data_IF_704226094198
#
_entry.id   IF_704226094198
#
_cell.length_a   1.000
_cell.length_b   1.000
_cell.length_c   1.000
_cell.angle_alpha   90.00
_cell.angle_beta   90.00
_cell.angle_gamma   90.00
#
_symmetry.space_group_name_H-M   'P 1'
#
loop_
_entity.id
_entity.type
_entity.pdbx_description
1 polymer ?
#
# COMPACT_ATOMS: atom_id res chain seq x y z
N UNK A 1 -18.87 18.01 9.26
CA UNK A 1 -18.08 17.41 9.96
C UNK A 1 -16.23 17.67 9.65
N UNK A 2 -15.78 17.04 10.83
CA UNK A 2 -14.27 17.38 10.41
C UNK A 2 -13.83 16.89 9.18
N UNK A 3 -14.39 14.93 8.78
CA UNK A 3 -13.91 14.56 7.44
C UNK A 3 -14.56 15.57 6.21
N UNK A 4 -15.36 16.03 6.40
CA UNK A 4 -16.07 16.82 4.97
C UNK A 4 -15.13 18.07 4.85
N UNK A 5 -14.72 19.07 5.94
CA UNK A 5 -13.99 20.18 5.35
C UNK A 5 -12.14 19.33 5.08
N UNK A 6 -12.01 18.10 5.73
CA UNK A 6 -10.45 17.72 5.14
C UNK A 6 -10.96 17.12 3.57
N UNK A 7 -11.82 16.52 3.55
CA UNK A 7 -12.22 15.86 2.13
C UNK A 7 -12.26 17.01 0.70
N UNK A 8 -12.98 17.75 1.50
CA UNK A 8 -13.22 19.06 0.20
C UNK A 8 -11.97 20.26 0.19
N UNK A 9 -11.00 19.75 1.25
CA UNK A 9 -9.80 20.81 0.93
C UNK A 9 -9.13 20.45 -0.23
N UNK A 10 -8.78 21.40 -1.11
CA UNK A 10 -7.53 21.61 -2.25
C UNK A 10 -6.38 20.92 -1.74
N UNK A 11 -6.02 21.49 -0.36
CA UNK A 11 -4.59 21.96 0.05
C UNK A 11 -4.39 20.64 1.28
N UNK A 12 -3.24 20.74 1.58
CA UNK A 12 -3.06 19.69 2.84
C UNK A 12 -3.58 19.94 4.46
N UNK A 13 -3.32 18.76 4.87
CA UNK A 13 -3.48 18.91 7.04
C UNK A 13 -2.36 19.26 7.28
N UNK A 14 -2.42 20.44 8.08
CA UNK A 14 -1.13 20.51 8.64
C UNK A 14 -1.65 20.63 10.06
N UNK A 15 -1.39 19.42 10.97
CA UNK A 15 -1.10 19.33 12.25
C UNK A 15 -0.08 19.44 13.01
N UNK A 16 -0.72 20.55 14.27
CA UNK A 16 0.14 20.84 15.03
C UNK A 16 -0.31 20.46 16.58
N UNK A 17 0.47 20.62 17.61
CA UNK A 17 0.19 20.68 18.97
C UNK A 17 1.66 21.02 19.65
N UNK A 18 1.92 20.96 20.88
CA UNK A 18 2.77 21.48 21.96
C UNK A 18 2.94 20.11 22.86
N UNK A 19 4.37 20.03 23.27
CA UNK A 19 5.00 18.39 23.90
C UNK A 19 4.13 17.63 23.95
N UNK A 20 4.21 16.74 24.80
CA UNK A 20 3.01 15.10 24.43
C UNK A 20 2.17 15.61 23.18
N UNK A 21 1.02 16.31 23.08
CA UNK A 21 0.06 16.46 22.10
C UNK A 21 0.48 16.95 20.09
N UNK A 22 2.00 17.81 20.48
CA UNK A 22 2.93 17.74 19.67
C UNK A 22 3.34 16.42 19.01
N UNK A 23 4.11 15.42 19.97
CA UNK A 23 4.23 14.47 19.32
C UNK A 23 2.63 13.27 18.78
N UNK A 24 1.85 13.01 19.57
CA UNK A 24 0.86 12.54 18.94
C UNK A 24 0.19 13.28 17.32
N UNK A 25 0.76 14.54 17.18
CA UNK A 25 0.33 15.10 15.84
C UNK A 25 1.24 14.50 15.11
N UNK A 26 2.40 14.66 15.22
CA UNK A 26 3.06 14.45 14.06
C UNK A 26 3.20 12.45 13.57
N UNK A 27 2.22 11.84 14.65
CA UNK A 27 2.19 10.42 14.77
C UNK A 27 0.89 10.57 13.90
N UNK A 28 -0.25 11.43 13.79
CA UNK A 28 -1.49 11.69 13.39
C UNK A 28 -0.96 12.00 11.99
N UNK A 29 -0.42 13.28 11.51
CA UNK A 29 0.51 13.33 10.43
C UNK A 29 1.07 12.33 9.29
N UNK A 30 1.74 11.37 10.01
CA UNK A 30 2.20 10.69 9.15
C UNK A 30 1.04 9.47 8.86
N UNK A 31 0.30 9.41 10.11
CA UNK A 31 -0.97 8.39 9.47
C UNK A 31 -1.90 8.95 8.26
N UNK A 32 -2.28 9.99 8.75
CA UNK A 32 -2.76 10.95 7.70
C UNK A 32 -2.05 10.58 6.08
N UNK A 33 -0.69 11.42 5.74
CA UNK A 33 0.28 11.31 4.78
C UNK A 33 -0.34 9.34 3.97
N UNK A 34 -0.19 8.63 4.98
CA UNK A 34 -0.05 7.22 4.71
C UNK A 34 -0.93 6.70 4.27
N UNK A 35 -2.25 6.62 4.67
CA UNK A 35 -3.44 6.94 4.03
C UNK A 35 -4.59 7.71 2.86
N UNK A 36 -3.55 8.12 2.16
CA UNK A 36 -3.72 8.80 1.28
C UNK A 36 -4.36 10.07 1.34
N UNK A 37 -4.25 11.00 2.75
CA UNK A 37 -4.49 12.29 3.27
C UNK A 37 -3.46 12.92 3.32
N UNK A 38 -2.46 13.99 2.25
CA UNK A 38 -1.15 14.59 2.54
C UNK A 38 -1.32 15.88 3.92
N UNK A 39 -0.64 15.29 4.76
CA UNK A 39 -0.48 16.11 5.93
C UNK A 39 0.80 16.22 6.22
N UNK A 40 1.17 17.15 7.36
CA UNK A 40 2.33 17.18 7.65
C UNK A 40 2.32 18.06 9.14
N UNK A 41 3.32 18.09 10.48
CA UNK A 41 2.95 18.36 11.32
C UNK A 41 4.16 20.08 11.70
N UNK A 42 3.45 20.92 11.54
CA UNK A 42 4.03 22.35 12.13
C UNK A 42 4.05 22.39 13.54
N UNK A 43 5.15 22.93 14.18
CA UNK A 43 5.84 23.51 15.55
C UNK A 43 4.62 24.50 15.58
N UNK A 44 3.83 24.91 17.23
CA UNK A 44 3.53 26.11 17.48
C UNK A 44 4.29 27.62 17.47
N UNK A 45 5.29 26.65 17.75
CA UNK A 45 6.89 27.48 18.42
C UNK A 45 7.54 27.97 17.24
N UNK A 46 7.91 27.16 16.57
CA UNK A 46 8.52 27.53 15.28
C UNK A 46 7.87 28.21 14.62
N UNK A 47 6.47 28.09 14.28
CA UNK A 47 5.22 28.64 13.52
C UNK A 47 5.90 29.92 13.68
N UNK A 48 5.51 30.65 14.77
CA UNK A 48 5.85 32.25 15.15
C UNK A 48 7.32 32.98 15.19
N UNK A 49 7.90 31.54 14.29
CA UNK A 49 9.71 32.49 13.81
C UNK A 49 10.00 32.17 12.22
N UNK A 50 8.46 32.10 11.72
CA UNK A 50 8.46 31.67 10.20
C UNK A 50 7.89 30.71 9.79
N UNK A 51 7.77 29.55 10.03
CA UNK A 51 7.09 28.19 9.66
C UNK A 51 5.56 28.38 9.33
N UNK A 52 4.56 29.34 9.77
CA UNK A 52 3.80 30.19 9.57
C UNK A 52 3.70 29.87 7.96
N UNK A 53 4.79 30.47 7.39
CA UNK A 53 4.90 30.60 5.44
C UNK A 53 4.96 29.07 4.99
N UNK A 54 4.85 28.06 5.58
CA UNK A 54 5.21 26.45 5.19
C UNK A 54 3.25 26.47 5.11
N UNK A 55 2.01 27.20 5.94
CA UNK A 55 0.70 26.93 5.72
C UNK A 55 -0.16 27.64 4.32
N UNK A 56 -0.66 26.94 3.35
CA UNK A 56 -1.09 27.83 2.39
C UNK A 56 -2.09 27.78 2.83
N UNK A 57 -3.20 28.89 1.98
CA UNK A 57 -5.07 29.43 2.26
C UNK A 57 -5.52 28.14 2.21
N UNK A 58 -5.32 27.34 0.94
CA UNK A 58 -6.20 26.14 1.14
C UNK A 58 -6.30 24.56 1.92
N UNK A 59 -5.09 24.96 2.74
CA UNK A 59 -4.74 24.02 3.65
C UNK A 59 -5.83 23.88 4.72
N UNK A 60 -5.73 22.91 5.58
CA UNK A 60 -6.32 22.82 6.77
C UNK A 60 -5.59 22.37 7.97
N UNK A 61 -5.99 23.07 8.80
CA UNK A 61 -5.18 23.14 10.38
C UNK A 61 -6.10 22.13 11.26
N UNK A 62 -5.53 20.93 11.78
CA UNK A 62 -5.62 20.09 13.17
C UNK A 62 -5.02 20.55 13.89
N UNK A 63 -5.74 21.16 14.75
CA UNK A 63 -4.51 21.71 16.31
C UNK A 63 -5.00 20.59 17.37
N UNK A 64 -3.85 20.49 18.17
CA UNK A 64 -4.06 19.22 19.23
C UNK A 64 -3.88 20.23 20.43
N UNK A 65 -4.54 20.27 21.68
CA UNK A 65 -4.40 20.63 23.03
C UNK A 65 -5.38 20.22 23.51
N UNK A 66 -5.48 19.87 24.81
CA UNK A 66 -5.97 18.54 25.93
C UNK A 66 -6.43 19.78 26.16
N UNK A 67 -6.36 21.06 27.21
CA UNK A 67 -7.17 21.84 27.83
C UNK A 67 -7.84 22.96 26.56
N UNK A 68 -6.82 23.29 25.40
CA UNK A 68 -7.52 24.58 24.85
C UNK A 68 -7.05 25.72 25.11
N UNK A 69 -5.92 25.94 26.05
CA UNK A 69 -5.52 26.98 26.30
C UNK A 69 -4.17 26.92 26.15
N UNK A 70 -3.27 26.51 25.50
CA UNK A 70 -2.08 26.60 24.75
C UNK A 70 -1.88 27.91 24.51
N UNK A 71 -0.91 28.57 24.90
CA UNK A 71 -0.28 30.35 24.76
C UNK A 71 -0.13 29.92 23.00
N UNK A 72 0.71 28.79 22.86
CA UNK A 72 1.94 28.56 21.78
C UNK A 72 0.99 28.84 20.59
N UNK A 73 -0.28 28.11 20.72
CA UNK A 73 -1.02 28.23 19.82
C UNK A 73 -1.45 29.13 19.15
N UNK A 74 -1.48 29.86 19.90
CA UNK A 74 -2.17 31.30 19.55
C UNK A 74 -1.70 31.99 17.91
N UNK A 75 -0.73 31.78 17.61
CA UNK A 75 -0.16 32.61 16.42
C UNK A 75 -0.96 31.81 15.26
N UNK A 76 -1.15 30.49 15.53
CA UNK A 76 -1.34 29.25 14.57
C UNK A 76 -2.99 29.90 14.24
N UNK A 77 -3.63 30.19 15.47
CA UNK A 77 -5.30 30.40 15.20
C UNK A 77 -5.73 31.72 14.83
N UNK A 78 -4.24 32.78 15.78
CA UNK A 78 -4.71 34.33 14.58
C UNK A 78 -4.38 34.27 13.17
N UNK A 79 -2.99 33.23 12.85
CA UNK A 79 -2.92 33.04 11.06
C UNK A 79 -3.93 32.61 10.30
N UNK A 80 -4.47 31.49 10.77
CA UNK A 80 -6.52 30.77 10.49
C UNK A 80 -6.97 31.91 9.86
N UNK A 81 -7.39 32.70 11.22
CA UNK A 81 -8.67 33.31 10.91
C UNK A 81 -8.42 34.35 10.19
N UNK A 82 -7.04 34.86 9.98
CA UNK A 82 -6.51 36.50 9.01
C UNK A 82 -6.82 35.76 8.09
N UNK A 83 -6.12 34.86 7.29
CA UNK A 83 -6.37 34.43 5.98
C UNK A 83 -7.65 33.24 5.85
N UNK A 84 -8.51 33.13 6.43
CA UNK A 84 -9.74 31.68 6.00
C UNK A 84 -9.33 30.44 6.22
N UNK A 85 -8.17 30.31 6.63
CA UNK A 85 -7.97 28.73 6.47
C UNK A 85 -8.72 28.11 7.48
N UNK A 86 -9.11 27.18 7.06
CA UNK A 86 -10.12 26.27 8.28
C UNK A 86 -9.22 25.63 9.13
N UNK A 87 -10.17 25.57 10.81
CA UNK A 87 -9.42 25.04 11.82
C UNK A 87 -10.20 24.25 12.32
N UNK A 88 -9.61 23.20 12.87
CA UNK A 88 -10.17 21.85 13.33
C UNK A 88 -9.52 22.15 14.52
N UNK A 89 -10.36 21.86 15.56
CA UNK A 89 -9.42 21.98 16.91
C UNK A 89 -10.26 20.26 17.42
N UNK A 90 -8.98 19.76 18.53
CA UNK A 90 -8.81 18.50 19.41
C UNK A 90 -8.71 18.78 20.71
N UNK A 91 -9.66 19.04 21.56
CA UNK A 91 -9.41 19.24 22.85
C UNK A 91 -10.56 18.43 23.76
N UNK A 92 -10.25 18.50 25.22
CA UNK A 92 -10.88 17.80 26.23
C UNK A 92 -12.10 18.92 26.73
N UNK A 93 -12.14 20.36 26.39
CA UNK A 93 -12.83 21.86 26.73
C UNK A 93 -13.77 22.59 25.33
N UNK A 94 -14.99 21.82 25.56
CA UNK A 94 -15.57 22.48 24.71
C UNK A 94 -15.71 24.10 24.46
N UNK A 95 -15.32 24.62 25.35
CA UNK A 95 -15.71 26.39 25.74
C UNK A 95 -14.08 27.18 25.55
N UNK A 96 -13.13 26.04 25.03
CA UNK A 96 -11.58 26.71 25.03
C UNK A 96 -11.63 27.70 24.62
N UNK A 97 -10.45 28.53 24.57
CA UNK A 97 -9.82 29.87 23.89
C UNK A 97 -9.24 29.08 22.33
N UNK A 98 -8.89 27.62 22.08
CA UNK A 98 -9.24 27.15 20.52
C UNK A 98 -10.28 26.58 20.12
N UNK A 99 -10.91 25.96 20.81
CA UNK A 99 -12.16 25.77 20.66
C UNK A 99 -13.11 26.83 19.72
N UNK A 100 -13.05 28.18 20.53
CA UNK A 100 -14.12 29.22 20.38
C UNK A 100 -13.90 29.90 19.00
N UNK A 101 -12.40 29.63 18.30
CA UNK A 101 -12.26 29.98 17.53
C UNK A 101 -11.88 28.71 16.19
N UNK A 102 -12.38 27.50 16.72
CA UNK A 102 -12.13 26.72 15.28
C UNK A 102 -13.62 26.43 14.67
N UNK A 103 -13.36 26.32 13.25
CA UNK A 103 -14.31 25.67 12.35
C UNK A 103 -15.23 24.07 12.97
N UNK A 104 -14.77 23.61 13.28
CA UNK A 104 -15.00 21.86 14.17
C UNK A 104 -14.17 22.27 14.98
N UNK A 105 -15.10 21.60 16.00
CA UNK A 105 -14.59 20.99 17.70
C UNK A 105 -14.56 19.68 17.41
N UNK A 106 -13.74 18.85 17.92
CA UNK A 106 -13.60 17.35 18.17
C UNK A 106 -13.38 17.16 19.89
N UNK A 107 -14.66 16.97 20.60
CA UNK A 107 -14.54 16.92 21.81
C UNK A 107 -13.98 15.69 22.12
N UNK A 108 -12.77 15.85 23.81
CA UNK A 108 -12.35 14.39 23.71
C UNK A 108 -13.31 14.74 24.83
N UNK A 109 -13.58 12.67 25.62
CA UNK A 109 -13.95 13.12 27.04
C UNK A 109 -13.31 13.25 28.25
N UNK A 110 -13.41 14.35 28.71
CA UNK A 110 -12.06 14.50 30.06
C UNK A 110 -12.25 13.26 31.45
N UNK A 111 -11.04 12.78 31.32
CA UNK A 111 -10.62 11.81 31.98
C UNK A 111 -9.49 11.69 32.68
N UNK A 112 -9.04 11.34 34.27
CA UNK A 112 -8.19 10.93 34.83
C UNK A 112 -6.95 10.64 33.79
N UNK A 113 -5.34 11.13 34.03
CA UNK A 113 -4.52 10.22 33.24
C UNK A 113 -4.05 8.94 34.37
N UNK A 114 -3.34 8.11 33.94
CA UNK A 114 -2.97 7.09 34.70
C UNK A 114 -1.93 7.22 36.02
N UNK A 115 -1.28 8.16 35.78
CA UNK A 115 -0.43 8.71 36.49
C UNK A 115 -1.28 9.24 37.63
N UNK A 116 -0.18 8.55 38.59
CA UNK A 116 -0.52 8.62 39.98
C UNK A 116 -0.78 9.91 41.44
N UNK A 117 -0.42 10.83 40.42
CA UNK A 117 -0.54 12.38 40.40
C UNK A 117 -1.27 13.07 39.34
N UNK A 118 -1.89 12.23 38.85
CA UNK A 118 -2.89 12.99 37.60
C UNK A 118 -2.24 13.86 36.79
N UNK A 119 -1.01 14.11 36.51
CA UNK A 119 -0.01 14.77 35.96
C UNK A 119 0.67 14.57 34.25
N UNK A 120 1.24 13.07 34.74
CA UNK A 120 1.86 13.07 33.38
C UNK A 120 0.70 12.78 32.30
N UNK A 121 0.57 13.52 31.07
CA UNK A 121 0.03 13.17 29.87
C UNK A 121 0.14 12.01 29.19
N UNK A 122 -0.54 10.99 29.74
CA UNK A 122 -0.84 8.82 29.36
C UNK A 122 -2.25 8.92 28.57
N UNK A 123 -3.33 9.07 29.71
CA UNK A 123 -4.67 8.71 28.94
C UNK A 123 -5.00 9.47 28.04
N UNK A 124 -4.70 11.11 28.25
CA UNK A 124 -4.84 12.39 27.15
C UNK A 124 -4.38 12.35 25.73
N UNK A 125 -3.53 11.53 25.82
CA UNK A 125 -2.05 11.19 24.84
C UNK A 125 -2.89 10.37 23.70
N UNK A 126 -3.31 9.10 24.74
CA UNK A 126 -4.01 7.96 23.80
C UNK A 126 -5.73 8.27 23.60
N UNK A 127 -6.26 9.14 23.91
CA UNK A 127 -7.29 9.26 23.24
C UNK A 127 -7.46 10.57 22.27
N UNK A 128 -6.55 11.32 22.14
CA UNK A 128 -5.65 12.11 20.67
C UNK A 128 -5.30 10.91 20.18
N UNK A 129 -4.29 10.60 20.40
CA UNK A 129 -3.98 9.27 19.06
C UNK A 129 -5.41 8.62 18.55
N UNK A 130 -5.85 7.87 19.50
CA UNK A 130 -7.63 6.90 19.15
C UNK A 130 -7.88 7.70 17.93
N UNK A 131 -8.45 9.09 18.54
CA UNK A 131 -9.77 10.18 17.56
C UNK A 131 -8.83 10.69 16.39
N UNK A 132 -7.21 10.99 16.37
CA UNK A 132 -6.58 11.32 15.26
C UNK A 132 -6.89 9.85 14.28
N UNK A 133 -6.71 8.86 14.72
CA UNK A 133 -6.60 7.74 13.80
C UNK A 133 -7.49 6.96 13.21
N UNK A 134 -9.01 7.67 14.04
CA UNK A 134 -10.11 7.42 13.47
C UNK A 134 -10.36 8.37 12.39
N UNK A 135 -9.96 9.40 13.12
CA UNK A 135 -10.48 10.08 11.23
C UNK A 135 -9.24 10.01 10.27
N UNK A 136 -8.20 9.66 10.43
CA UNK A 136 -7.08 9.39 9.38
C UNK A 136 -8.42 7.93 8.42
N UNK A 137 -8.95 7.10 9.16
CA UNK A 137 -9.54 5.89 8.73
C UNK A 137 -10.74 6.21 8.12
N UNK A 138 -11.63 6.96 8.59
CA UNK A 138 -12.87 7.76 8.15
C UNK A 138 -12.17 8.50 7.21
N UNK A 139 -11.59 8.88 6.41
CA UNK A 139 -10.96 9.37 5.45
C UNK A 139 -10.52 8.71 4.38
N UNK A 140 -9.64 7.80 4.76
CA UNK A 140 -9.16 7.07 3.92
C UNK A 140 -10.75 6.12 3.24
N UNK A 141 -11.47 5.82 4.03
CA UNK A 141 -12.87 4.71 3.62
C UNK A 141 -13.72 6.23 2.75
N UNK A 142 -13.55 6.89 2.94
CA UNK A 142 -14.42 8.55 2.34
C UNK A 142 -13.46 8.66 0.61
N UNK A 143 -12.17 8.71 0.85
CA UNK A 143 -11.54 8.22 -0.51
C UNK A 143 -11.64 7.51 -1.39
N UNK A 144 -12.30 5.90 -0.95
CA UNK A 144 -12.10 4.92 -1.40
C UNK A 144 -10.47 4.17 -1.62
N UNK A 145 -10.13 5.11 -0.90
CA UNK A 145 -8.50 4.65 -1.20
C UNK A 145 -8.19 2.73 -0.85
N UNK A 146 -7.09 2.17 -1.95
CA UNK A 146 -6.89 1.24 -1.85
C UNK A 146 -6.02 0.54 -0.84
N UNK A 147 -6.12 -0.95 -0.97
CA UNK A 147 -4.41 -1.76 -0.82
C UNK A 147 -3.56 -1.34 -1.79
N UNK A 148 -3.92 -0.86 -3.31
CA UNK A 148 -2.75 -0.84 -4.31
C UNK A 148 -2.29 0.24 -3.67
N UNK A 149 -3.33 1.55 -3.53
CA UNK A 149 -3.24 2.69 -3.36
C UNK A 149 -1.65 3.05 -1.89
N UNK A 150 -2.03 1.94 -1.37
CA UNK A 150 -0.96 1.60 -0.14
C UNK A 150 -0.02 1.37 -0.16
N UNK A 151 0.34 0.11 -0.81
CA UNK A 151 1.38 -0.41 -1.45
C UNK A 151 2.32 0.53 -2.32
N UNK A 152 1.47 1.67 -3.22
CA UNK A 152 2.52 3.03 -4.02
C UNK A 152 2.90 4.06 -2.86
N UNK A 153 2.28 3.68 -1.73
CA UNK A 153 2.88 4.84 -0.40
C UNK A 153 3.99 4.16 0.13
N UNK A 154 4.01 2.91 0.43
CA UNK A 154 4.82 2.58 1.28
C UNK A 154 5.85 1.23 0.06
N UNK A 155 6.88 1.49 -0.38
CA UNK A 155 7.44 0.50 -1.75
C UNK A 155 8.73 -0.19 -1.03
N UNK A 156 9.11 0.19 0.45
CA UNK A 156 10.47 -0.22 1.09
C UNK A 156 9.77 -1.07 2.37
N UNK A 157 8.51 -1.38 3.00
CA UNK A 157 8.16 -1.94 3.88
C UNK A 157 7.61 -3.35 3.64
N UNK A 158 7.14 -4.87 4.62
CA UNK A 158 6.93 -5.60 4.34
C UNK A 158 5.42 -5.64 3.95
N UNK A 159 4.65 -4.49 4.31
CA UNK A 159 3.68 -4.39 3.67
C UNK A 159 3.17 -4.01 2.47
N UNK A 160 4.48 -2.96 1.77
CA UNK A 160 4.66 -2.59 0.34
C UNK A 160 4.67 -4.39 -0.76
N UNK A 161 5.55 -5.29 0.33
CA UNK A 161 6.16 -6.41 -0.23
C UNK A 161 4.58 -7.54 -0.17
N UNK A 162 3.87 -7.52 0.45
CA UNK A 162 2.97 -8.39 0.49
C UNK A 162 1.49 -8.09 -0.42
N UNK A 163 1.09 -6.59 -0.56
CA UNK A 163 0.78 -5.74 -1.86
C UNK A 163 1.18 -5.75 -3.44
N UNK A 164 2.41 -6.03 -3.62
CA UNK A 164 2.92 -6.61 -4.96
C UNK A 164 2.19 -7.63 -5.67
N UNK A 165 2.09 -7.31 -7.12
CA UNK A 165 1.65 -8.80 -7.84
C UNK A 165 2.48 -9.26 -8.97
N UNK A 166 1.82 -10.10 -9.26
CA UNK A 166 2.38 -10.72 -10.36
C UNK A 166 3.44 -10.12 -11.24
N UNK A 167 2.33 -8.81 -12.08
CA UNK A 167 3.13 -7.69 -13.01
C UNK A 167 4.14 -7.03 -12.48
N UNK A 168 4.46 -7.61 -11.37
CA UNK A 168 5.50 -6.29 -10.77
C UNK A 168 6.77 -7.11 -10.89
N UNK A 169 6.67 -8.30 -10.60
CA UNK A 169 8.32 -9.01 -11.11
C UNK A 169 8.21 -10.23 -12.04
N UNK A 170 6.90 -10.57 -13.29
CA UNK A 170 6.75 -11.50 -13.93
C UNK A 170 7.67 -11.34 -14.80
N UNK A 171 8.72 -12.28 -15.26
CA UNK A 171 9.38 -12.24 -16.40
C UNK A 171 8.42 -12.21 -18.30
N UNK A 172 8.79 -10.80 -18.54
CA UNK A 172 7.93 -10.67 -19.84
C UNK A 172 8.65 -10.97 -21.36
N UNK A 173 7.77 -11.34 -22.52
CA UNK A 173 8.35 -10.45 -23.96
C UNK A 173 9.19 -12.05 -24.31
N UNK A 174 10.28 -11.61 -24.48
CA UNK A 174 11.39 -12.72 -24.89
C UNK A 174 11.92 -13.78 -23.81
N UNK A 175 11.54 -13.29 -22.56
CA UNK A 175 12.07 -14.16 -21.26
C UNK A 175 11.34 -14.92 -21.23
N UNK A 176 10.20 -15.27 -21.68
CA UNK A 176 9.25 -16.34 -21.52
C UNK A 176 9.75 -17.58 -22.31
N UNK A 177 9.66 -18.38 -21.61
CA UNK A 177 10.05 -19.78 -22.81
C UNK A 177 8.59 -20.41 -23.23
N UNK A 178 8.46 -19.88 -24.77
CA UNK A 178 7.40 -20.13 -25.01
C UNK A 178 7.78 -21.10 -26.76
N UNK A 179 6.91 -22.16 -27.03
CA UNK A 179 7.05 -22.71 -28.43
C UNK A 179 5.79 -22.68 -28.99
N UNK A 180 5.16 -22.75 -30.23
CA UNK A 180 4.51 -23.16 -30.93
C UNK A 180 3.82 -24.44 -31.27
N UNK A 181 2.78 -24.96 -31.03
CA UNK A 181 2.08 -26.17 -31.57
C UNK A 181 2.99 -26.63 -32.58
N UNK A 182 3.17 -28.16 -32.59
CA UNK A 182 4.09 -28.75 -33.43
C UNK A 182 5.47 -28.73 -33.78
N UNK A 183 5.78 -27.90 -32.59
CA UNK A 183 7.63 -27.95 -32.45
C UNK A 183 8.36 -29.05 -31.80
N UNK A 184 9.19 -29.36 -32.29
CA UNK A 184 10.01 -31.07 -32.47
C UNK A 184 10.53 -30.53 -30.31
N UNK A 185 10.19 -31.87 -29.90
CA UNK A 185 10.95 -31.75 -28.45
C UNK A 185 12.17 -31.41 -28.49
N UNK A 186 13.04 -31.57 -29.19
CA UNK A 186 14.62 -31.23 -29.30
C UNK A 186 14.55 -29.94 -28.94
N UNK A 187 13.82 -28.68 -29.97
CA UNK A 187 14.08 -27.21 -29.87
C UNK A 187 13.01 -26.97 -28.45
N UNK A 188 12.01 -27.81 -28.35
CA UNK A 188 11.12 -27.19 -26.51
C UNK A 188 12.06 -27.54 -25.77
N UNK A 189 13.19 -28.15 -25.53
CA UNK A 189 13.90 -28.39 -24.64
C UNK A 189 15.21 -27.71 -24.67
N UNK A 190 15.40 -27.70 -26.06
CA UNK A 190 16.60 -25.74 -26.26
C UNK A 190 15.98 -24.77 -25.56
N UNK A 191 14.64 -24.52 -25.81
CA UNK A 191 14.22 -22.86 -25.40
C UNK A 191 14.05 -23.53 -23.44
N UNK A 192 13.29 -24.61 -23.07
CA UNK A 192 13.73 -24.48 -21.84
C UNK A 192 14.69 -24.75 -20.98
N UNK A 193 15.82 -25.09 -21.49
CA UNK A 193 17.53 -25.05 -20.87
C UNK A 193 17.75 -23.41 -21.13
N UNK A 194 18.03 -22.75 -22.29
CA UNK A 194 18.04 -21.48 -22.31
C UNK A 194 17.25 -20.33 -21.78
N UNK A 195 16.09 -20.17 -21.55
CA UNK A 195 15.08 -19.31 -20.46
C UNK A 195 15.56 -19.79 -18.88
N UNK A 196 15.88 -21.28 -18.82
CA UNK A 196 16.40 -21.86 -16.97
C UNK A 196 15.21 -21.66 -16.20
N UNK A 197 13.78 -21.66 -16.85
CA UNK A 197 13.03 -21.86 -15.91
C UNK A 197 12.36 -23.38 -15.88
N UNK A 198 12.53 -24.60 -15.95
CA UNK A 198 12.44 -26.15 -16.04
C UNK A 198 10.95 -26.08 -16.72
N UNK A 199 10.71 -25.14 -17.72
CA UNK A 199 9.75 -25.55 -17.97
C UNK A 199 9.46 -24.79 -19.57
N UNK A 200 8.68 -24.77 -20.58
CA UNK A 200 8.23 -24.53 -22.05
C UNK A 200 6.65 -24.11 -21.78
N UNK A 201 5.75 -23.22 -21.94
CA UNK A 201 4.57 -22.98 -22.35
C UNK A 201 4.25 -23.05 -24.10
N UNK A 202 3.18 -23.91 -24.26
CA UNK A 202 3.05 -24.13 -26.16
C UNK A 202 1.66 -23.43 -26.12
N UNK A 203 2.23 -22.49 -27.60
CA UNK A 203 1.06 -21.67 -28.22
C UNK A 203 0.55 -22.15 -29.04
N UNK A 204 -0.68 -21.86 -29.27
CA UNK A 204 -1.40 -22.52 -30.75
C UNK A 204 -1.48 -21.23 -31.55
N UNK A 205 -1.95 -21.13 -32.90
CA UNK A 205 -1.43 -20.26 -34.05
C UNK A 205 -2.18 -18.81 -33.84
N UNK A 206 -2.74 -18.25 -32.55
CA UNK A 206 -3.75 -17.34 -32.32
C UNK A 206 -3.27 -16.58 -30.53
N UNK A 207 -1.76 -17.62 -30.77
CA UNK A 207 -1.22 -17.41 -29.23
C UNK A 207 -1.30 -17.53 -28.39
N UNK A 208 -2.85 -18.36 -27.92
CA UNK A 208 -3.21 -19.04 -27.06
C UNK A 208 -2.34 -19.67 -25.98
N UNK A 209 -2.35 -19.74 -24.97
CA UNK A 209 -1.33 -21.21 -23.81
C UNK A 209 -2.25 -22.24 -23.77
N UNK A 210 -2.03 -23.20 -24.86
CA UNK A 210 -2.74 -24.59 -24.45
C UNK A 210 -1.99 -25.50 -24.31
N UNK A 211 -0.71 -25.64 -23.71
CA UNK A 211 0.14 -26.62 -22.88
C UNK A 211 1.41 -26.22 -22.12
N UNK A 212 1.80 -26.78 -21.14
CA UNK A 212 3.18 -26.92 -20.61
C UNK A 212 3.81 -27.97 -20.36
N UNK A 213 5.07 -28.01 -21.05
CA UNK A 213 6.20 -29.25 -20.37
C UNK A 213 7.20 -28.80 -19.51
N UNK A 214 7.41 -29.54 -18.64
CA UNK A 214 7.84 -29.48 -17.18
C UNK A 214 9.29 -30.40 -17.43
N UNK A 215 10.01 -30.39 -16.81
CA UNK A 215 11.01 -31.48 -16.03
C UNK A 215 10.53 -32.85 -15.93
N UNK A 216 9.39 -32.49 -15.52
CA UNK A 216 8.72 -33.58 -14.64
C UNK A 216 8.23 -34.16 -15.33
N UNK A 217 7.13 -33.44 -16.70
CA UNK A 217 6.80 -34.37 -18.06
C UNK A 217 8.25 -34.89 -18.79
N UNK A 218 9.00 -34.36 -19.37
CA UNK A 218 10.81 -34.99 -19.64
C UNK A 218 10.58 -36.10 -18.50
N UNK A 219 10.48 -36.06 -17.59
CA UNK A 219 11.32 -37.30 -16.67
C UNK A 219 9.76 -38.82 -17.04
N UNK A 220 8.92 -38.24 -17.06
CA UNK A 220 7.72 -39.10 -17.62
C UNK A 220 7.47 -39.87 -18.68
N UNK A 221 8.11 -39.19 -19.78
CA UNK A 221 7.95 -39.51 -20.92
C UNK A 221 9.42 -39.92 -21.36
N UNK A 222 10.32 -40.10 -20.85
CA UNK A 222 11.66 -40.28 -21.51
C UNK A 222 11.67 -41.73 -22.15
N UNK A 223 12.07 -41.51 -23.54
CA UNK A 223 12.54 -42.71 -24.52
C UNK A 223 13.39 -42.30 -25.42
N UNK A 224 13.38 -43.02 -26.12
CA UNK A 224 14.90 -43.08 -27.16
C UNK A 224 14.34 -42.08 -28.04
N UNK A 225 13.28 -41.87 -28.46
CA UNK A 225 12.68 -41.04 -29.54
C UNK A 225 12.14 -40.21 -28.93
N UNK A 226 12.14 -39.44 -27.45
CA UNK A 226 11.68 -38.33 -27.42
C UNK A 226 12.27 -37.11 -28.00
N UNK A 227 13.08 -37.00 -28.59
CA UNK A 227 13.73 -35.76 -29.24
C UNK A 227 12.84 -35.31 -30.27
N UNK A 228 12.93 -36.60 -31.26
CA UNK A 228 11.95 -36.56 -32.45
C UNK A 228 10.65 -36.30 -32.19
N UNK A 229 9.71 -36.51 -31.08
CA UNK A 229 8.66 -36.74 -30.44
C UNK A 229 8.16 -34.92 -30.89
N UNK A 230 6.83 -34.10 -30.86
CA UNK A 230 6.14 -33.47 -31.03
C UNK A 230 5.58 -32.78 -29.54
N UNK A 231 5.74 -31.60 -29.68
CA UNK A 231 5.65 -31.15 -27.95
C UNK A 231 3.83 -31.08 -27.49
N UNK A 232 3.30 -31.39 -28.29
CA UNK A 232 2.46 -31.75 -28.63
C UNK A 232 1.48 -32.98 -27.68
N UNK A 233 2.34 -34.10 -28.19
CA UNK A 233 2.33 -35.61 -27.65
C UNK A 233 2.53 -35.61 -26.22
N UNK A 234 3.53 -34.68 -25.75
CA UNK A 234 4.45 -34.62 -24.08
C UNK A 234 3.49 -33.68 -23.33
N UNK A 235 2.96 -32.71 -24.16
CA UNK A 235 2.63 -31.30 -23.15
C UNK A 235 1.14 -31.87 -22.22
N UNK A 236 1.59 -31.44 -20.77
CA UNK A 236 0.30 -30.73 -20.23
C UNK A 236 -0.37 -30.17 -20.45
N UNK A 237 -1.87 -30.29 -20.95
CA UNK A 237 -3.15 -29.54 -21.63
C UNK A 237 -3.70 -28.61 -20.35
N UNK A 238 -4.15 -27.71 -20.68
CA UNK A 238 -5.24 -26.79 -19.83
C UNK A 238 -4.09 -26.27 -18.35
N UNK A 239 -2.79 -25.79 -18.70
CA UNK A 239 -1.50 -25.44 -17.76
C UNK A 239 -2.20 -24.65 -16.52
N UNK A 240 -2.02 -24.38 -15.27
CA UNK A 240 -2.44 -23.61 -14.59
C UNK A 240 -2.01 -22.58 -14.21
N UNK A 241 -2.64 -21.52 -14.32
CA UNK A 241 -2.05 -20.06 -14.54
C UNK A 241 -2.43 -18.96 -13.36
N UNK A 242 -1.84 -17.40 -13.70
CA UNK A 242 -2.52 -16.44 -12.84
C UNK A 242 -2.60 -15.54 -13.58
N UNK A 243 -3.11 -14.75 -13.25
CA UNK A 243 -3.61 -13.20 -13.34
C UNK A 243 -2.67 -12.41 -12.63
N UNK A 244 -1.95 -11.57 -14.10
CA UNK A 244 -0.61 -10.40 -13.95
C UNK A 244 -1.12 -9.54 -12.91
N UNK A 245 -2.20 -9.37 -12.41
CA UNK A 245 -2.91 -8.70 -10.90
C UNK A 245 -3.34 -9.28 -9.70
N UNK A 246 -2.86 -10.32 -10.39
CA UNK A 246 -2.87 -11.51 -8.87
C UNK A 246 -1.75 -10.75 -7.51
N UNK A 247 -2.28 -11.41 -6.49
CA UNK A 247 -0.85 -10.85 -5.53
C UNK A 247 -0.10 -11.97 -5.49
N UNK A 248 1.26 -11.69 -4.66
CA UNK A 248 2.46 -12.40 -5.11
C UNK A 248 2.31 -13.37 -3.89
N UNK A 249 1.71 -12.97 -2.38
CA UNK A 249 1.08 -14.07 -1.45
C UNK A 249 0.20 -15.20 -1.95
N UNK A 250 -0.94 -15.07 -2.57
CA UNK A 250 -2.16 -15.94 -3.53
C UNK A 250 -0.90 -16.46 -4.69
N UNK A 251 -0.17 -15.99 -5.43
CA UNK A 251 0.70 -17.00 -6.09
C UNK A 251 1.40 -17.66 -5.44
N UNK A 252 2.22 -17.82 -4.28
CA UNK A 252 3.06 -18.20 -3.51
C UNK A 252 2.10 -19.67 -2.57
N UNK A 253 0.73 -19.57 -2.44
CA UNK A 253 -0.03 -20.38 -2.17
C UNK A 253 -0.49 -21.00 -3.11
N UNK A 254 -0.48 -20.96 -4.48
CA UNK A 254 -1.02 -21.67 -5.70
C UNK A 254 0.30 -22.45 -5.87
N UNK A 255 1.82 -22.00 -6.03
CA UNK A 255 2.81 -22.78 -6.03
C UNK A 255 3.01 -24.04 -5.48
N UNK A 256 2.92 -23.79 -3.99
CA UNK A 256 3.28 -24.64 -2.75
C UNK A 256 1.50 -25.26 -2.69
N UNK A 257 0.55 -25.37 -3.13
CA UNK A 257 -0.34 -26.17 -2.92
C UNK A 257 -0.38 -27.06 -4.29
N UNK A 258 0.01 -26.58 -5.06
CA UNK A 258 -0.15 -27.48 -6.71
C UNK A 258 1.32 -27.75 -6.80
N UNK A 259 2.27 -27.81 -5.96
CA UNK A 259 3.74 -28.33 -6.17
C UNK A 259 4.56 -28.10 -7.19
N UNK A 260 3.84 -26.75 -7.78
CA UNK A 260 4.68 -26.16 -9.01
C UNK A 260 5.77 -25.09 -8.35
N UNK A 261 6.95 -25.22 -9.24
CA UNK A 261 8.13 -24.22 -9.28
C UNK A 261 7.53 -22.67 -9.89
N UNK A 262 6.93 -22.78 -11.49
CA UNK A 262 6.81 -21.78 -12.27
C UNK A 262 5.03 -21.66 -12.83
N UNK A 263 4.46 -20.64 -13.09
CA UNK A 263 3.36 -20.12 -13.35
C UNK A 263 3.90 -19.23 -14.87
N UNK A 264 2.71 -19.39 -16.08
CA UNK A 264 2.42 -18.25 -17.10
C UNK A 264 0.94 -17.52 -16.18
N UNK A 265 1.44 -16.01 -16.27
CA UNK A 265 0.38 -15.02 -16.11
C UNK A 265 -0.09 -14.84 -17.35
N UNK A 266 -1.60 -15.11 -17.46
CA UNK A 266 -2.37 -14.90 -18.93
C UNK A 266 -3.31 -13.94 -18.51
N UNK A 267 -3.57 -13.16 -19.90
CA UNK A 267 -4.65 -12.36 -20.19
C UNK A 267 -5.48 -13.06 -21.23
N UNK A 268 -6.60 -12.98 -21.57
CA UNK A 268 -7.26 -13.46 -22.02
C UNK A 268 -7.15 -14.69 -23.35
N UNK A 269 -6.17 -15.34 -22.19
CA UNK A 269 -6.06 -16.49 -23.11
C UNK A 269 -4.43 -16.64 -23.26
N UNK A 270 -3.55 -15.56 -23.48
CA UNK A 270 -2.72 -15.22 -23.97
C UNK A 270 -1.77 -15.24 -22.79
N UNK A 271 -0.94 -15.71 -23.12
CA UNK A 271 0.37 -16.05 -21.91
C UNK A 271 0.90 -14.11 -22.16
N UNK A 272 1.30 -13.54 -21.00
CA UNK A 272 1.68 -11.80 -20.88
C UNK A 272 2.90 -11.90 -19.82
N UNK A 273 3.23 -13.03 -19.13
CA UNK A 273 4.59 -13.02 -18.25
C UNK A 273 4.66 -14.27 -17.92
N UNK A 274 5.81 -14.34 -17.08
CA UNK A 274 5.85 -15.76 -15.96
C UNK A 274 6.68 -15.85 -15.06
N UNK A 275 5.83 -16.45 -13.82
CA UNK A 275 6.94 -16.02 -12.53
C UNK A 275 7.29 -17.54 -11.97
N UNK A 276 8.35 -17.54 -11.70
CA UNK A 276 8.89 -18.48 -11.26
C UNK A 276 9.24 -18.12 -9.41
N UNK A 277 9.12 -19.54 -9.06
CA UNK A 277 9.08 -19.42 -6.86
C UNK A 277 10.33 -18.91 -6.37
N UNK A 278 11.53 -18.85 -7.46
CA UNK A 278 12.60 -18.04 -6.66
C UNK A 278 12.32 -16.57 -6.48
N UNK A 279 11.90 -15.93 -7.53
CA UNK A 279 11.14 -14.56 -7.79
C UNK A 279 10.44 -13.88 -6.54
N UNK A 280 9.65 -15.12 -6.15
CA UNK A 280 8.90 -14.43 -4.82
C UNK A 280 9.53 -14.79 -4.08
N UNK A 281 10.84 -16.01 -3.67
CA UNK A 281 11.63 -15.78 -2.38
C UNK A 281 12.60 -14.39 -2.01
N UNK A 282 12.69 -14.30 -3.21
CA UNK A 282 13.86 -12.86 -3.67
C UNK A 282 12.94 -11.48 -3.29
N UNK A 283 11.87 -11.46 -3.38
CA UNK A 283 11.12 -10.61 -2.80
C UNK A 283 10.92 -10.50 -1.27
N UNK A 284 11.12 -11.53 -0.82
CA UNK A 284 10.39 -11.42 0.71
C UNK A 284 8.91 -11.07 0.75
N UNK A 285 8.00 -12.41 0.04
CA UNK A 285 6.86 -12.62 -0.13
C UNK A 285 6.54 -13.92 0.67
N UNK A 286 8.07 -14.65 1.07
CA UNK A 286 7.79 -15.98 1.63
C UNK A 286 7.98 -15.80 3.18
#
# INVERSE_FOLDING_TARGET
SAVDIIRIAEGRVIVTGMGKSGHVARKIASTLASTGTPAFFVHPSEASHGDLGMIANNDVILALSWSGETAEMKNITDYSRRHGIKLIAMTAIADSALAKVADVVLVLPQAREACPHNLAPTTSSLMQLALGDALAIALLESHGFTAVDFGLLHPGGKLGTLLKTVRDIMHIGAAMPLAPLGTRMSDGILEMTTKGFGCVGIVDGRGLLVGIITDGDLRRHMRNDLLDARVDDVMTRSPKTVRPDQLLSETLDILNSMKVTALFAVEAGKPVGMIHVHDLLRTGAA
#
